data_IF_832353644823
#
_entry.id   IF_832353644823
#
_cell.length_a   1.000
_cell.length_b   1.000
_cell.length_c   1.000
_cell.angle_alpha   90.00
_cell.angle_beta   90.00
_cell.angle_gamma   90.00
#
_symmetry.space_group_name_H-M   'P 1'
#
loop_
_entity.id
_entity.type
_entity.pdbx_description
1 polymer ?
#
# COMPACT_ATOMS: atom_id res chain seq x y z
N UNK A 1 15.97 -7.39 5.26
CA UNK A 1 14.72 -6.50 4.76
C UNK A 1 14.82 -4.52 5.04
N UNK A 2 15.37 -4.39 4.42
CA UNK A 2 15.77 -2.52 4.15
C UNK A 2 14.58 -2.63 4.92
N UNK A 3 15.06 -1.73 6.58
CA UNK A 3 14.09 -1.10 7.10
C UNK A 3 14.24 0.73 6.05
N UNK A 4 13.16 0.82 5.88
CA UNK A 4 12.88 2.13 5.39
C UNK A 4 12.56 2.86 6.58
N UNK A 5 12.69 4.78 6.17
CA UNK A 5 12.75 5.50 7.36
C UNK A 5 11.36 5.67 7.23
N UNK A 6 10.89 6.18 8.56
CA UNK A 6 9.20 6.13 9.35
C UNK A 6 8.77 7.43 8.41
N UNK A 7 9.11 8.50 8.01
CA UNK A 7 8.62 9.40 7.01
C UNK A 7 8.51 8.83 5.80
N UNK A 8 7.41 8.53 5.49
CA UNK A 8 6.66 8.03 4.15
C UNK A 8 5.37 8.88 3.84
N UNK A 9 5.14 9.24 2.48
CA UNK A 9 4.17 9.98 2.24
C UNK A 9 3.17 8.90 2.26
N UNK A 10 2.33 8.41 3.23
CA UNK A 10 1.18 7.48 2.82
C UNK A 10 -0.59 8.32 3.36
N UNK A 11 -0.96 7.77 2.31
CA UNK A 11 -2.42 7.85 2.52
C UNK A 11 -3.11 6.81 1.92
N UNK A 12 -4.38 7.58 2.83
CA UNK A 12 -5.62 5.91 3.07
C UNK A 12 -6.03 6.07 1.40
N UNK A 13 -6.20 4.79 1.09
CA UNK A 13 -7.23 4.26 -0.09
C UNK A 13 -8.46 5.07 -0.08
N UNK A 14 -9.00 5.47 -1.23
CA UNK A 14 -10.38 5.71 -1.30
C UNK A 14 -11.52 4.14 -1.37
N UNK A 15 -11.16 3.42 -1.42
CA UNK A 15 -11.82 2.14 -1.24
C UNK A 15 -11.49 1.60 0.50
N UNK A 16 -11.19 2.02 1.56
CA UNK A 16 -11.68 1.93 2.65
C UNK A 16 -12.56 2.97 3.64
N UNK A 17 -13.76 1.66 3.39
CA UNK A 17 -14.95 2.44 3.88
C UNK A 17 -14.27 2.59 5.53
N UNK A 18 -15.27 3.26 5.70
CA UNK A 18 -14.86 4.38 7.70
C UNK A 18 -14.96 2.69 8.52
N UNK A 19 -15.46 1.83 8.48
CA UNK A 19 -14.91 1.03 9.40
C UNK A 19 -14.50 -0.39 9.72
N UNK A 20 -14.43 -0.88 8.19
CA UNK A 20 -13.57 -2.27 8.54
C UNK A 20 -12.27 -2.36 7.58
N UNK A 21 -12.07 -2.22 7.06
CA UNK A 21 -10.40 -2.35 6.01
C UNK A 21 -10.09 -1.28 5.58
N UNK A 22 -9.00 -0.60 6.54
CA UNK A 22 -8.34 0.72 6.09
C UNK A 22 -6.90 0.04 5.68
N UNK A 23 -6.79 0.63 4.47
CA UNK A 23 -4.83 0.16 3.83
C UNK A 23 -5.12 1.56 3.40
N UNK A 24 -3.36 1.81 3.90
CA UNK A 24 -2.60 3.19 3.11
C UNK A 24 -1.81 2.76 2.65
N UNK A 25 -1.49 3.50 1.14
CA UNK A 25 -0.18 3.52 0.31
C UNK A 25 0.59 4.19 0.10
N UNK A 26 2.05 4.36 -0.12
CA UNK A 26 2.83 5.12 -0.53
C UNK A 26 3.43 4.98 -1.73
N UNK A 27 3.79 6.01 -2.51
CA UNK A 27 4.46 5.82 -3.71
C UNK A 27 5.38 6.26 -3.66
N UNK A 28 6.62 5.29 -3.97
CA UNK A 28 8.53 6.20 -3.51
C UNK A 28 8.73 6.14 -5.31
N UNK A 29 10.34 6.18 -5.21
CA UNK A 29 11.23 5.48 -6.78
C UNK A 29 11.23 4.27 -6.94
N UNK A 30 10.39 3.97 -8.22
CA UNK A 30 10.78 1.90 -8.08
C UNK A 30 9.62 1.59 -8.08
N UNK A 31 8.92 1.55 -5.99
CA UNK A 31 7.97 0.45 -5.81
C UNK A 31 6.83 1.58 -4.91
N UNK A 32 6.23 0.55 -4.56
CA UNK A 32 4.63 0.73 -3.96
C UNK A 32 4.34 0.33 -2.59
N UNK A 33 4.44 0.71 -1.63
CA UNK A 33 4.14 0.18 0.13
C UNK A 33 2.55 0.02 -0.12
N UNK A 34 2.58 -0.96 0.80
CA UNK A 34 1.09 -1.30 1.07
C UNK A 34 0.88 -1.84 2.79
N UNK A 35 0.06 -0.99 3.70
CA UNK A 35 0.24 -1.30 5.48
C UNK A 35 -1.21 -0.94 5.65
N UNK A 36 -1.86 -2.00 7.11
CA UNK A 36 -2.58 -1.61 7.78
C UNK A 36 -2.79 -0.37 8.15
N UNK A 37 -3.96 0.46 7.99
CA UNK A 37 -4.25 2.21 8.58
C UNK A 37 -4.63 1.78 10.11
N UNK A 38 -4.79 0.72 10.79
CA UNK A 38 -5.45 0.58 11.80
C UNK A 38 -3.59 0.25 12.44
N UNK A 39 -2.65 -0.21 12.21
CA UNK A 39 -1.40 -0.26 12.89
C UNK A 39 -0.26 0.43 12.28
N UNK A 40 -0.08 1.27 12.15
CA UNK A 40 0.98 2.45 11.67
C UNK A 40 2.45 2.18 12.80
N UNK A 41 3.17 1.03 12.08
CA UNK A 41 4.51 0.66 12.31
C UNK A 41 4.50 -0.95 12.87
N UNK A 42 3.28 -1.78 12.12
CA UNK A 42 3.64 -2.96 11.66
C UNK A 42 3.79 -3.27 10.62
N UNK A 43 3.70 -4.89 9.89
CA UNK A 43 4.16 -5.55 8.97
C UNK A 43 3.84 -4.35 7.53
N UNK A 44 4.75 -4.00 6.73
CA UNK A 44 4.55 -2.95 5.37
C UNK A 44 4.82 -3.67 4.56
N UNK A 45 4.37 -4.02 3.24
CA UNK A 45 4.58 -4.77 2.01
C UNK A 45 5.30 -3.78 1.00
N UNK A 46 5.85 -4.29 0.06
CA UNK A 46 6.44 -3.46 -1.05
C UNK A 46 6.61 -4.52 -2.28
N UNK A 47 6.24 -3.40 -3.14
CA UNK A 47 6.41 -4.33 -4.42
C UNK A 47 6.87 -3.20 -5.40
N UNK A 48 7.55 -3.73 -6.61
CA UNK A 48 8.11 -2.94 -7.45
C UNK A 48 7.21 -2.65 -8.39
N UNK A 49 7.31 -1.08 -8.89
CA UNK A 49 6.12 -0.60 -9.64
C UNK A 49 5.47 -1.30 -10.76
N UNK A 50 6.56 -2.36 -11.88
CA UNK A 50 6.10 -3.15 -12.65
C UNK A 50 5.04 -4.28 -12.15
N UNK A 51 4.85 -4.74 -10.69
CA UNK A 51 4.91 -5.24 -10.28
C UNK A 51 3.16 -4.84 -10.15
N UNK A 52 2.99 -3.61 -9.37
CA UNK A 52 1.69 -2.75 -8.90
C UNK A 52 1.05 -2.77 -10.20
N UNK A 53 1.53 -2.35 -11.22
CA UNK A 53 1.03 -1.83 -12.55
C UNK A 53 0.42 -3.20 -12.98
N UNK A 54 0.76 -4.60 -12.75
CA UNK A 54 0.03 -5.98 -13.66
C UNK A 54 -0.70 -6.17 -12.46
N UNK A 55 -0.52 -5.90 -11.01
CA UNK A 55 -1.96 -6.17 -10.05
C UNK A 55 -2.62 -5.16 -10.62
N UNK A 56 -3.02 -3.75 -11.14
CA UNK A 56 -3.92 -2.75 -11.33
C UNK A 56 -4.51 -3.54 -12.61
N UNK A 57 -3.83 -3.34 -13.48
CA UNK A 57 -4.00 -4.56 -14.84
C UNK A 57 -5.20 -5.48 -14.71
N UNK A 58 -4.55 -6.79 -14.20
CA UNK A 58 -5.35 -7.44 -13.94
C UNK A 58 -7.18 -7.35 -13.53
N UNK A 59 -6.68 -6.78 -13.04
CA UNK A 59 -8.83 -6.30 -12.44
C UNK A 59 -9.22 -7.66 -11.41
N UNK A 60 -8.34 -8.08 -10.74
CA UNK A 60 -8.68 -9.13 -9.44
C UNK A 60 -9.04 -8.52 -8.70
N UNK A 61 -9.23 -7.55 -8.49
CA UNK A 61 -9.25 -6.17 -7.29
C UNK A 61 -11.02 -5.81 -7.16
N UNK A 62 -11.68 -6.05 -8.66
CA UNK A 62 -12.44 -5.44 -8.61
C UNK A 62 -14.03 -6.43 -8.56
N UNK A 63 -13.91 -7.51 -7.61
CA UNK A 63 -14.48 -8.03 -7.39
C UNK A 63 -15.62 -7.71 -6.29
#
# INVERSE_FOLDING_TARGET
>A
MRSHPRTRNWFKSTRSKASETCVEVCFEVGCVGVRDSKNPGGPELFFEGSQWDTFLRSRIWQR
#
